data_IF_733384967628
#
_entry.id   IF_733384967628
#
_cell.length_a   1.000
_cell.length_b   1.000
_cell.length_c   1.000
_cell.angle_alpha   90.00
_cell.angle_beta   90.00
_cell.angle_gamma   90.00
#
_symmetry.space_group_name_H-M   'P 1'
#
loop_
_entity.id
_entity.type
_entity.pdbx_description
1 polymer ?
#
# COMPACT_ATOMS: atom_id res chain seq x y z
N UNK A 1 11.18 22.66 14.40
CA UNK A 1 11.87 22.31 13.67
C UNK A 1 11.66 21.53 12.21
N UNK A 2 11.11 22.57 11.09
CA UNK A 2 10.07 22.12 9.72
C UNK A 2 10.75 21.55 9.15
N UNK A 3 10.20 20.45 8.45
CA UNK A 3 11.22 19.05 7.89
C UNK A 3 10.81 19.78 6.12
N UNK A 4 12.04 19.54 5.70
CA UNK A 4 12.54 20.19 4.48
C UNK A 4 11.48 18.88 3.85
N UNK A 5 10.83 19.25 2.84
CA UNK A 5 9.65 18.39 2.35
C UNK A 5 10.39 17.40 1.27
N UNK A 6 10.89 16.42 1.68
CA UNK A 6 12.03 15.56 0.64
C UNK A 6 11.29 15.71 -0.67
N UNK A 7 12.34 15.60 -1.43
CA UNK A 7 11.67 15.71 -2.92
C UNK A 7 11.05 15.08 -3.60
N UNK A 8 11.40 13.48 -3.55
CA UNK A 8 10.84 12.43 -3.74
C UNK A 8 8.37 12.81 -3.00
N UNK A 9 8.25 12.73 -2.34
CA UNK A 9 6.93 13.63 -1.73
C UNK A 9 6.49 14.48 -2.59
N UNK A 10 7.26 15.67 -2.91
CA UNK A 10 6.78 16.28 -3.85
C UNK A 10 6.56 15.72 -5.62
N UNK A 11 7.40 15.04 -5.83
CA UNK A 11 7.28 14.24 -6.96
C UNK A 11 6.03 13.64 -6.99
N UNK A 12 5.58 12.63 -5.72
CA UNK A 12 4.59 12.01 -5.37
C UNK A 12 3.25 12.41 -5.74
N UNK A 13 3.22 13.58 -4.98
CA UNK A 13 2.21 14.63 -5.12
C UNK A 13 1.98 15.33 -5.60
N UNK A 14 2.69 15.56 -7.23
CA UNK A 14 2.57 15.62 -8.72
C UNK A 14 1.74 14.93 -9.42
N UNK A 15 1.66 13.51 -9.05
CA UNK A 15 1.31 12.50 -9.83
C UNK A 15 -0.27 12.46 -9.18
N UNK A 16 -1.20 12.44 -10.38
CA UNK A 16 -2.55 12.12 -9.87
C UNK A 16 -2.85 10.57 -9.01
N UNK A 17 -1.60 9.86 -9.95
CA UNK A 17 -1.89 8.35 -9.86
C UNK A 17 -1.61 8.39 -8.35
N UNK A 18 -0.62 8.78 -7.71
CA UNK A 18 -0.76 8.70 -6.25
C UNK A 18 -1.19 9.33 -4.99
N UNK A 19 -2.11 8.11 -4.50
CA UNK A 19 -3.33 9.07 -3.35
C UNK A 19 -2.04 9.56 -2.53
N UNK A 20 -2.88 11.23 -2.17
CA UNK A 20 -2.07 12.17 -1.07
C UNK A 20 -2.27 11.72 0.44
N UNK A 21 -3.26 10.46 0.31
CA UNK A 21 -3.22 9.57 2.01
C UNK A 21 -2.03 8.81 2.41
N UNK A 22 -1.10 8.39 1.55
CA UNK A 22 0.14 7.97 1.57
C UNK A 22 0.92 8.79 2.60
N UNK A 23 0.68 9.80 2.54
CA UNK A 23 1.70 10.66 3.53
C UNK A 23 0.77 11.47 4.56
N UNK A 24 -0.66 11.04 4.84
CA UNK A 24 -1.46 11.43 5.90
C UNK A 24 0.01 10.95 7.32
N UNK A 25 -0.78 11.88 7.95
CA UNK A 25 -0.65 11.95 9.59
C UNK A 25 -1.33 11.05 10.30
N UNK A 26 -1.41 10.21 11.61
CA UNK A 26 -2.61 9.56 12.65
C UNK A 26 -3.32 10.90 12.50
N UNK A 27 -3.34 11.92 12.71
CA UNK A 27 -4.50 12.99 12.99
C UNK A 27 -4.76 13.22 11.68
N UNK A 28 -4.63 13.50 10.45
CA UNK A 28 -5.41 13.07 9.40
C UNK A 28 -5.95 12.24 9.12
N UNK A 29 -5.88 10.83 9.55
CA UNK A 29 -6.53 9.45 9.19
C UNK A 29 -7.41 9.56 10.46
N UNK A 30 -7.13 10.03 11.35
CA UNK A 30 -8.29 10.25 12.69
C UNK A 30 -9.47 11.15 12.04
N UNK A 31 -8.91 12.02 11.03
CA UNK A 31 -9.83 13.23 11.29
C UNK A 31 -10.82 12.64 10.22
N UNK A 32 -9.97 11.93 8.95
CA UNK A 32 -11.22 11.58 7.64
C UNK A 32 -12.02 10.82 8.32
N UNK A 33 -11.94 9.75 9.15
CA UNK A 33 -12.77 8.71 9.88
C UNK A 33 -13.87 9.21 10.87
N UNK A 34 -13.79 10.86 10.86
CA UNK A 34 -14.94 11.48 11.71
C UNK A 34 -15.40 11.84 10.55
N UNK A 35 -15.14 12.41 9.38
CA UNK A 35 -15.97 12.58 7.91
C UNK A 35 -16.22 11.92 7.32
N UNK A 36 -16.10 10.18 7.37
CA UNK A 36 -16.64 9.09 6.92
C UNK A 36 -17.78 9.01 7.77
N UNK A 37 -18.04 9.90 8.69
CA UNK A 37 -19.14 9.39 9.53
C UNK A 37 -19.26 8.67 10.45
N UNK A 38 -18.00 8.41 10.82
CA UNK A 38 -17.52 7.33 12.67
C UNK A 38 -16.90 8.42 13.50
N UNK A 39 -17.22 9.10 14.18
CA UNK A 39 -16.68 9.59 14.89
C UNK A 39 -15.92 8.65 16.53
N UNK A 40 -16.94 8.19 16.56
CA UNK A 40 -16.91 6.84 17.34
C UNK A 40 -15.46 6.20 17.49
N UNK A 41 -14.60 6.30 16.26
CA UNK A 41 -13.68 5.08 15.93
C UNK A 41 -12.54 6.13 15.66
N UNK A 42 -12.22 7.11 16.21
CA UNK A 42 -11.29 7.96 16.35
C UNK A 42 -10.37 7.63 16.93
N UNK A 43 -10.59 7.80 18.34
CA UNK A 43 -9.95 7.28 19.00
C UNK A 43 -8.96 5.88 18.99
N UNK A 44 -9.73 4.49 18.23
CA UNK A 44 -9.60 3.32 17.97
C UNK A 44 -8.07 3.97 17.01
N UNK A 45 -8.23 4.44 15.72
CA UNK A 45 -7.45 5.13 14.98
C UNK A 45 -6.42 6.02 15.73
N UNK A 46 -6.16 6.91 16.67
CA UNK A 46 -5.23 7.54 16.99
C UNK A 46 -4.26 6.65 17.88
N UNK A 47 -4.93 6.18 18.76
CA UNK A 47 -4.12 5.14 20.33
C UNK A 47 -3.47 4.25 19.72
N UNK A 48 -4.16 3.71 18.14
CA UNK A 48 -3.49 2.57 17.39
C UNK A 48 -2.08 2.88 16.33
N UNK A 49 -1.85 4.32 16.60
CA UNK A 49 -1.37 5.31 15.33
C UNK A 49 -1.50 4.77 13.98
N UNK A 50 -2.46 4.86 14.07
CA UNK A 50 -2.51 4.30 12.22
C UNK A 50 -2.24 5.84 11.18
N UNK A 51 -1.41 5.61 10.46
CA UNK A 51 -1.06 6.96 9.43
C UNK A 51 -1.08 5.90 7.56
N UNK A 52 -0.94 7.00 7.18
CA UNK A 52 -1.37 6.63 5.85
C UNK A 52 -0.45 5.59 5.23
N UNK A 53 0.72 5.27 5.28
CA UNK A 53 1.01 4.11 5.25
C UNK A 53 0.33 2.76 5.60
N UNK A 54 0.33 2.56 6.89
CA UNK A 54 -0.53 1.84 7.64
C UNK A 54 -1.70 1.55 7.04
N UNK A 55 -3.09 2.50 6.34
CA UNK A 55 -3.75 2.33 5.77
C UNK A 55 -3.71 1.24 4.53
N UNK A 56 -2.56 1.07 3.81
CA UNK A 56 -2.04 0.36 2.81
C UNK A 56 -2.67 -1.07 3.39
N UNK A 57 -1.53 -1.27 4.50
CA UNK A 57 -1.86 -2.79 5.04
C UNK A 57 -3.20 -3.35 5.91
N UNK A 58 -3.80 -2.03 6.04
CA UNK A 58 -4.86 -2.15 6.78
C UNK A 58 -6.12 -3.00 5.97
N UNK A 59 -6.27 -4.17 6.33
CA UNK A 59 -7.32 -5.34 6.03
C UNK A 59 -8.37 -5.27 6.61
N UNK A 60 -9.50 -5.47 6.46
CA UNK A 60 -10.65 -5.86 7.19
C UNK A 60 -10.79 -7.00 8.10
N UNK A 61 -9.82 -7.72 8.02
CA UNK A 61 -9.89 -9.53 9.43
C UNK A 61 -8.83 -8.00 10.37
N UNK A 62 -8.44 -7.03 10.42
CA UNK A 62 -7.78 -6.53 11.01
C UNK A 62 -8.12 -5.27 11.99
N UNK A 63 -9.41 -4.86 11.30
CA UNK A 63 -10.40 -3.68 11.77
C UNK A 63 -10.70 -4.32 13.48
N UNK A 64 -11.07 -5.46 13.68
CA UNK A 64 -11.80 -6.03 14.64
C UNK A 64 -11.21 -5.97 16.05
N UNK A 65 -9.54 -6.04 16.07
CA UNK A 65 -8.19 -5.98 16.46
C UNK A 65 -8.19 -4.75 16.96
N UNK A 66 -8.25 -3.59 16.19
CA UNK A 66 -8.07 -2.05 16.30
C UNK A 66 -9.75 -1.39 17.30
N UNK A 67 -10.66 -2.25 17.89
CA UNK A 67 -11.96 -1.98 18.17
C UNK A 67 -12.63 -1.64 17.49
N UNK A 68 -12.70 -1.88 16.04
CA UNK A 68 -14.02 -2.34 15.37
C UNK A 68 -14.52 -3.33 14.78
N UNK A 69 -15.39 -3.88 16.10
CA UNK A 69 -16.28 -4.85 15.59
C UNK A 69 -17.69 -5.28 14.75
N UNK A 70 -18.05 -3.97 14.00
CA UNK A 70 -19.51 -3.88 13.79
C UNK A 70 -19.20 -4.58 11.91
N UNK A 71 -20.03 -5.33 11.82
CA UNK A 71 -19.52 -6.08 10.61
C UNK A 71 -19.90 -4.99 9.44
N UNK A 72 -21.11 -4.07 9.08
CA UNK A 72 -21.01 -2.83 8.43
C UNK A 72 -20.53 -1.58 8.22
N UNK A 73 -20.12 -1.88 9.48
CA UNK A 73 -18.65 -0.20 9.78
C UNK A 73 -17.16 -1.16 9.20
N UNK A 74 -17.03 -2.22 9.40
CA UNK A 74 -16.03 -2.74 8.94
C UNK A 74 -16.29 -2.89 7.44
N UNK A 75 -17.07 -3.00 6.73
CA UNK A 75 -17.63 -2.84 5.20
C UNK A 75 -17.22 -1.97 4.79
N UNK A 76 -17.91 -0.67 5.29
CA UNK A 76 -18.16 0.45 4.78
C UNK A 76 -16.46 1.22 4.73
N UNK A 77 -15.54 0.88 6.27
CA UNK A 77 -14.54 1.71 6.15
C UNK A 77 -13.65 0.80 5.13
N UNK A 78 -13.69 0.14 5.14
CA UNK A 78 -12.55 -1.37 4.24
C UNK A 78 -13.13 -0.78 2.72
N UNK A 79 -14.13 -0.21 2.62
CA UNK A 79 -14.43 0.07 0.83
C UNK A 79 -13.72 1.50 0.68
N UNK A 80 -13.99 2.42 1.58
CA UNK A 80 -13.69 3.84 1.86
C UNK A 80 -11.97 3.74 2.15
N UNK A 81 -11.43 2.70 2.55
CA UNK A 81 -10.09 3.01 2.44
C UNK A 81 -9.49 2.59 1.05
N UNK A 82 -9.90 1.88 0.42
CA UNK A 82 -9.50 1.09 -1.31
C UNK A 82 -10.12 2.26 -1.95
N UNK A 83 -11.20 3.07 -1.91
CA UNK A 83 -11.39 3.95 -2.29
C UNK A 83 -10.58 5.62 -2.63
N UNK A 84 -10.38 5.68 -1.15
CA UNK A 84 -9.05 6.62 -0.43
C UNK A 84 -8.03 6.49 -1.38
N UNK A 85 -7.08 5.33 -1.52
CA UNK A 85 -5.83 4.98 -2.05
C UNK A 85 -6.30 4.24 -3.38
N UNK A 86 -6.99 4.65 -4.21
CA UNK A 86 -6.82 4.21 -5.73
C UNK A 86 -7.28 2.78 -5.80
N UNK A 87 -7.12 1.26 -4.67
CA UNK A 87 -6.87 0.34 -4.81
C UNK A 87 -7.54 -0.27 -5.77
N UNK A 88 -7.15 -1.11 -6.84
CA UNK A 88 -8.47 -2.01 -7.22
C UNK A 88 -8.56 -2.86 -6.43
N UNK A 89 -10.21 -3.20 -5.99
CA UNK A 89 -10.69 -4.49 -5.72
C UNK A 89 -10.14 -5.79 -5.84
N UNK A 90 -9.91 -6.64 -5.30
CA UNK A 90 -9.39 -8.13 -5.27
C UNK A 90 -10.39 -8.87 -6.06
N UNK A 91 -10.10 -8.93 -7.33
CA UNK A 91 -11.63 -9.67 -8.48
C UNK A 91 -10.55 -11.55 -8.44
N UNK A 92 -11.56 -12.03 -8.28
CA UNK A 92 -11.34 -13.44 -8.46
C UNK A 92 -11.12 -13.97 -9.54
N UNK A 93 -11.10 -13.28 -10.97
CA UNK A 93 -10.85 -13.65 -11.95
C UNK A 93 -9.56 -13.04 -12.72
N UNK A 94 -8.65 -12.27 -11.58
CA UNK A 94 -7.46 -11.64 -12.31
C UNK A 94 -6.98 -12.94 -12.90
N UNK A 95 -6.42 -12.27 -13.91
CA UNK A 95 -5.23 -13.55 -14.52
C UNK A 95 -4.06 -13.88 -13.77
N UNK A 96 -3.88 -14.89 -13.70
CA UNK A 96 -2.35 -15.31 -12.71
C UNK A 96 -1.35 -14.63 -13.82
N UNK A 97 -1.27 -14.73 -14.77
CA UNK A 97 -0.09 -13.84 -15.53
C UNK A 97 0.13 -12.59 -15.32
N UNK A 98 -1.05 -11.48 -14.80
CA UNK A 98 -0.75 -10.35 -14.38
C UNK A 98 -0.61 -10.30 -13.13
N UNK A 99 0.63 -9.12 -12.70
CA UNK A 99 1.11 -8.87 -11.42
C UNK A 99 -0.05 -8.60 -10.24
N UNK A 100 0.37 -9.28 -8.80
CA UNK A 100 -1.20 -9.53 -7.85
C UNK A 100 -1.36 -8.37 -7.66
N UNK A 101 -1.11 -7.17 -7.97
CA UNK A 101 -1.67 -5.45 -7.98
C UNK A 101 -1.26 -4.81 -9.41
N UNK A 102 -2.41 -3.86 -9.23
CA UNK A 102 -1.77 -2.11 -10.25
C UNK A 102 -0.48 -1.71 -10.03
N UNK A 103 0.16 -1.08 -10.76
CA UNK A 103 1.61 -0.42 -10.84
C UNK A 103 1.32 0.48 -8.96
N UNK A 104 0.48 1.21 -9.30
CA UNK A 104 0.24 1.84 -8.12
C UNK A 104 0.29 1.02 -6.69
N UNK A 105 -0.38 0.13 -6.80
CA UNK A 105 -0.88 -0.82 -5.14
C UNK A 105 0.10 -1.36 -5.17
N UNK A 106 1.53 -2.30 -5.81
CA UNK A 106 2.31 -2.48 -5.83
C UNK A 106 3.64 -1.07 -5.19
N UNK A 107 3.69 -0.02 -5.75
CA UNK A 107 4.48 1.16 -4.98
C UNK A 107 4.00 1.13 -3.59
N UNK A 108 2.62 1.13 -3.27
CA UNK A 108 2.01 1.35 -2.27
C UNK A 108 2.13 0.47 -1.22
N UNK A 109 2.15 -0.76 -1.47
CA UNK A 109 2.63 -1.84 -0.57
C UNK A 109 3.91 -1.86 -0.54
N UNK A 110 5.09 -1.33 -1.41
CA UNK A 110 6.42 -0.69 -1.16
C UNK A 110 6.69 -0.19 -0.22
N UNK A 111 6.43 1.20 -0.36
CA UNK A 111 5.95 2.10 0.82
C UNK A 111 5.25 2.20 2.13
N UNK A 112 5.16 0.84 2.26
CA UNK A 112 3.94 0.39 3.38
C UNK A 112 5.25 0.38 4.33
N UNK A 113 6.21 -0.45 4.42
CA UNK A 113 7.38 -0.59 5.01
C UNK A 113 8.24 0.44 4.90
N UNK A 114 8.81 0.93 6.14
CA UNK A 114 9.61 2.15 6.52
C UNK A 114 10.98 1.43 6.83
N UNK A 115 12.19 2.41 5.70
CA UNK A 115 13.49 2.33 5.60
C UNK A 115 14.17 3.24 4.38
N UNK A 116 15.27 3.72 4.87
CA UNK A 116 15.85 4.95 3.98
C UNK A 116 15.61 4.75 2.69
N UNK A 117 15.96 3.66 1.47
CA UNK A 117 15.50 3.52 -0.02
C UNK A 117 14.40 3.38 -0.59
N UNK A 118 13.40 2.93 0.67
CA UNK A 118 11.33 3.09 0.46
C UNK A 118 11.06 4.58 0.77
N UNK A 119 11.68 4.92 1.73
CA UNK A 119 11.49 6.50 2.04
C UNK A 119 11.62 7.26 0.82
N UNK A 120 13.05 7.30 0.37
CA UNK A 120 13.70 8.48 -0.40
C UNK A 120 13.02 7.59 -2.22
N UNK A 121 12.33 6.67 -2.17
CA UNK A 121 11.53 6.31 -3.75
C UNK A 121 10.67 7.03 -3.68
N UNK A 122 10.44 7.68 -5.19
CA UNK A 122 8.95 7.86 -5.66
C UNK A 122 8.87 7.43 -6.65
N UNK A 123 7.31 7.53 -7.00
CA UNK A 123 6.44 6.51 -7.86
C UNK A 123 7.22 6.65 -9.01
N UNK A 124 7.12 7.78 -10.17
CA UNK A 124 8.45 7.53 -11.32
C UNK A 124 9.45 6.81 -11.21
N UNK A 125 10.28 7.12 -10.04
CA UNK A 125 11.50 5.58 -10.01
C UNK A 125 10.92 4.69 -9.62
N UNK A 126 10.22 3.76 -9.12
CA UNK A 126 9.51 2.80 -9.08
C UNK A 126 9.14 2.20 -10.07
N UNK A 127 8.49 3.06 -11.14
CA UNK A 127 7.85 2.89 -13.01
C UNK A 127 9.17 2.09 -12.85
N UNK A 128 10.27 3.20 -13.09
CA UNK A 128 11.23 2.83 -14.25
C UNK A 128 11.93 1.44 -14.01
N UNK A 129 12.09 1.47 -12.34
CA UNK A 129 12.50 0.08 -11.74
C UNK A 129 11.75 -1.20 -12.20
N UNK A 130 10.27 -1.23 -12.71
CA UNK A 130 9.15 -1.99 -12.79
C UNK A 130 9.20 -2.33 -14.46
N UNK A 131 9.50 -1.32 -15.24
CA UNK A 131 9.57 -1.51 -16.60
C UNK A 131 10.87 -1.84 -16.92
N UNK A 132 11.90 -1.39 -16.28
CA UNK A 132 13.18 -1.77 -16.83
C UNK A 132 13.89 -2.91 -16.49
N UNK A 133 13.14 -3.90 -15.21
CA UNK A 133 13.12 -5.36 -15.12
C UNK A 133 12.43 -5.95 -15.94
N UNK A 134 11.32 -5.93 -17.01
CA UNK A 134 10.45 -6.04 -17.55
C UNK A 134 9.90 -7.58 -16.98
N UNK A 135 9.47 -7.65 -15.78
CA UNK A 135 9.07 -8.52 -14.76
C UNK A 135 7.92 -9.38 -16.12
N UNK A 136 7.98 -10.04 -16.78
CA UNK A 136 7.11 -10.89 -17.14
C UNK A 136 7.09 -11.85 -15.89
N UNK A 137 5.60 -11.10 -15.22
CA UNK A 137 5.21 -11.74 -14.00
C UNK A 137 5.46 -13.54 -14.30
N UNK A 138 6.83 -14.45 -13.57
CA UNK A 138 6.63 -15.58 -13.78
C UNK A 138 5.64 -16.56 -12.72
N UNK A 139 4.97 -16.71 -12.81
CA UNK A 139 4.84 -17.64 -11.59
C UNK A 139 5.98 -18.73 -11.48
N UNK A 140 5.95 -19.63 -9.92
CA UNK A 140 7.13 -20.08 -9.70
C UNK A 140 7.14 -20.83 -10.97
N UNK A 141 8.42 -21.38 -11.34
CA UNK A 141 8.14 -22.01 -12.51
C UNK A 141 7.47 -23.68 -12.45
N UNK A 142 7.64 -24.04 -11.30
CA UNK A 142 6.86 -25.33 -10.39
C UNK A 142 5.70 -25.04 -9.94
N UNK A 143 4.69 -26.34 -10.55
CA UNK A 143 3.56 -27.17 -9.57
C UNK A 143 3.73 -27.90 -8.39
N UNK A 144 5.49 -27.89 -8.10
CA UNK A 144 6.08 -28.72 -7.00
C UNK A 144 6.40 -27.94 -5.58
N UNK A 145 6.42 -26.77 -5.58
CA UNK A 145 6.73 -26.63 -4.19
C UNK A 145 8.31 -27.01 -3.63
N UNK A 146 9.08 -26.28 -4.63
CA UNK A 146 10.26 -26.74 -4.32
C UNK A 146 10.98 -25.42 -5.03
N UNK A 147 12.09 -24.74 -4.00
CA UNK A 147 12.63 -23.67 -4.33
C UNK A 147 13.89 -24.67 -4.83
N UNK A 148 14.21 -24.00 -6.04
CA UNK A 148 15.96 -24.35 -6.98
C UNK A 148 16.93 -23.31 -6.87
N UNK A 149 17.98 -23.73 -6.55
CA UNK A 149 19.26 -22.67 -5.85
C UNK A 149 19.69 -22.02 -7.01
N UNK A 150 19.86 -20.24 -6.42
CA UNK A 150 20.72 -18.80 -7.19
C UNK A 150 21.45 -19.94 -7.97
N UNK A 151 21.43 -19.51 -9.70
CA UNK A 151 22.65 -19.64 -10.41
C UNK A 151 24.02 -18.77 -9.97
N UNK A 152 24.66 -19.37 -9.71
CA UNK A 152 26.38 -19.00 -9.39
C UNK A 152 26.37 -19.11 -10.89
N UNK A 153 26.81 -18.08 -11.39
CA UNK A 153 27.61 -17.29 -12.77
C UNK A 153 28.99 -18.64 -13.06
N UNK A 154 28.88 -18.78 -14.45
CA UNK A 154 30.10 -19.90 -14.80
C UNK A 154 31.16 -18.59 -15.08
N UNK A 155 32.64 -18.90 -14.50
CA UNK A 155 33.71 -18.43 -14.16
C UNK A 155 34.28 -19.01 -16.06
N UNK A 156 34.02 -17.83 -16.96
CA UNK A 156 34.98 -18.68 -17.70
C UNK A 156 37.04 -18.93 -17.35
#
# INVERSE_FOLDING_TARGET
MTSSASSHVFEDLRDERVPPALYWTGEQVSAWIEELGFPQYKPCFTTNCIDGRRLITLQASRLPEIGITDYEHIMTISNSVRELLELEEPFWNRSISLPPRNEIGMYLEKKSVRGKIIDNMSFQKFLLTVQSRNPKWQPPLSNQCAIIAHNVPAIK
#
